data_IF_424069237960
#
_entry.id   IF_424069237960
#
_cell.length_a   1.000
_cell.length_b   1.000
_cell.length_c   1.000
_cell.angle_alpha   90.00
_cell.angle_beta   90.00
_cell.angle_gamma   90.00
#
_symmetry.space_group_name_H-M   'P 1'
#
loop_
_entity.id
_entity.type
_entity.pdbx_description
1 polymer ?
#
# COMPACT_ATOMS: atom_id res chain seq x y z
N UNK A 1 20.54 -18.65 -7.25
CA UNK A 1 19.78 -19.75 -6.00
C UNK A 1 18.67 -18.57 -5.84
N UNK A 2 17.50 -19.57 -5.73
CA UNK A 2 16.50 -19.42 -5.41
C UNK A 2 16.62 -19.35 -3.57
N UNK A 3 16.88 -17.87 -3.03
CA UNK A 3 16.90 -17.61 -1.61
C UNK A 3 15.26 -18.09 -1.03
N UNK A 4 15.35 -19.04 -0.55
CA UNK A 4 13.85 -19.60 0.60
C UNK A 4 13.05 -19.04 1.16
N UNK A 5 11.99 -18.67 1.43
CA UNK A 5 11.22 -17.86 2.28
C UNK A 5 11.56 -17.70 3.63
N UNK A 6 12.89 -17.85 4.10
CA UNK A 6 13.29 -17.40 5.25
C UNK A 6 14.20 -16.15 4.70
N UNK A 7 13.91 -15.36 3.69
CA UNK A 7 14.64 -13.84 3.81
C UNK A 7 13.86 -12.70 3.77
N UNK A 8 11.73 -13.29 4.52
CA UNK A 8 10.77 -12.56 4.22
C UNK A 8 11.25 -11.13 5.28
N UNK A 9 12.14 -11.23 5.99
CA UNK A 9 12.46 -10.06 6.96
C UNK A 9 13.38 -8.89 6.15
N UNK A 10 13.84 -9.57 5.44
CA UNK A 10 15.14 -8.67 4.59
C UNK A 10 14.46 -7.70 3.62
N UNK A 11 12.95 -8.43 2.94
CA UNK A 11 12.31 -7.39 1.70
C UNK A 11 10.80 -6.90 2.55
N UNK A 12 10.53 -6.23 2.01
CA UNK A 12 9.61 -5.30 2.07
C UNK A 12 8.56 -5.73 0.92
N UNK A 13 7.13 -5.77 1.35
CA UNK A 13 5.92 -6.63 1.22
C UNK A 13 5.49 -5.15 0.94
N UNK A 14 5.11 -4.81 -0.14
CA UNK A 14 3.61 -3.02 -0.53
C UNK A 14 2.60 -4.22 -0.98
N UNK A 15 1.55 -3.59 -0.40
CA UNK A 15 0.04 -3.97 -0.89
C UNK A 15 -0.43 -2.40 -1.82
N UNK A 16 -1.40 -3.06 -3.33
CA UNK A 16 -1.40 -2.06 -3.48
C UNK A 16 -3.21 -2.52 -4.32
N UNK A 17 -3.70 -1.57 -4.71
CA UNK A 17 -5.20 -1.67 -5.22
C UNK A 17 -6.55 -1.59 -4.46
N UNK A 18 -6.94 -0.46 -5.01
CA UNK A 18 -8.19 0.18 -3.67
C UNK A 18 -8.05 0.36 -2.91
N UNK A 19 -7.06 0.45 -1.80
CA UNK A 19 -6.83 0.98 -0.84
C UNK A 19 -7.44 2.23 -0.54
N UNK A 20 -8.31 2.51 0.44
CA UNK A 20 -9.54 3.66 0.81
C UNK A 20 -9.05 4.72 2.01
N UNK A 21 -8.88 3.07 2.81
CA UNK A 21 -9.64 3.95 4.46
C UNK A 21 -7.95 3.08 5.60
N UNK A 22 -7.93 3.77 6.36
CA UNK A 22 -7.33 2.58 7.62
C UNK A 22 -7.68 1.77 8.02
N UNK A 23 -8.95 1.30 7.83
CA UNK A 23 -9.20 -0.57 7.95
C UNK A 23 -8.38 -0.81 6.46
N UNK A 24 -8.18 -0.50 5.65
CA UNK A 24 -7.74 -1.65 4.48
C UNK A 24 -6.20 -1.47 4.66
N UNK A 25 -5.68 -0.49 5.39
CA UNK A 25 -3.95 -0.41 5.83
C UNK A 25 -4.24 -1.51 7.12
N UNK A 26 -5.09 -1.38 7.49
CA UNK A 26 -4.92 -2.82 9.10
C UNK A 26 -4.97 -3.99 8.35
N UNK A 27 -6.13 -4.29 7.21
CA UNK A 27 -6.12 -5.25 6.95
C UNK A 27 -4.91 -5.97 5.78
N UNK A 28 -4.38 -5.03 4.90
CA UNK A 28 -3.07 -4.87 4.25
C UNK A 28 -1.77 -5.66 5.56
N UNK A 29 -1.82 -4.90 6.33
CA UNK A 29 -0.77 -5.25 7.56
C UNK A 29 -0.89 -6.60 8.17
N UNK A 30 -2.30 -6.84 8.66
CA UNK A 30 -2.41 -8.01 9.52
C UNK A 30 -2.06 -9.20 8.13
N UNK A 31 -2.40 -9.33 7.01
CA UNK A 31 -1.86 -9.82 5.96
C UNK A 31 0.15 -9.87 6.22
N UNK A 32 0.32 -9.16 6.30
CA UNK A 32 1.96 -9.00 6.48
C UNK A 32 2.59 -7.74 5.19
N UNK A 33 2.01 -7.23 4.81
CA UNK A 33 2.20 -5.47 4.06
C UNK A 33 3.23 -4.71 5.09
N UNK A 34 4.07 -4.07 4.75
CA UNK A 34 4.86 -3.35 5.23
C UNK A 34 4.77 -2.14 4.71
N UNK A 35 3.84 -1.29 3.73
CA UNK A 35 3.92 -0.67 2.65
C UNK A 35 2.81 -0.88 2.17
N UNK A 36 2.16 0.48 1.87
CA UNK A 36 0.47 0.64 1.15
C UNK A 36 0.74 1.59 0.41
N UNK A 37 0.31 0.84 -1.04
CA UNK A 37 -0.07 2.17 -2.15
C UNK A 37 -1.27 2.70 -2.28
N UNK A 38 -1.39 3.91 -2.31
CA UNK A 38 -2.52 4.61 -2.83
C UNK A 38 -2.72 5.48 -3.96
N UNK A 39 -3.36 5.35 -4.92
CA UNK A 39 -3.47 6.51 -6.17
C UNK A 39 -4.96 6.61 -6.58
N UNK A 40 -6.16 5.95 -6.38
CA UNK A 40 -7.31 6.44 -6.75
C UNK A 40 -7.87 7.17 -5.79
N UNK A 41 -7.84 6.93 -4.51
CA UNK A 41 -8.49 7.95 -3.10
C UNK A 41 -7.68 8.94 -3.08
N UNK A 42 -6.43 9.51 -2.91
CA UNK A 42 -5.73 10.60 -3.12
C UNK A 42 -6.09 11.54 -4.25
N UNK A 43 -6.33 10.90 -5.79
CA UNK A 43 -6.57 11.57 -6.71
C UNK A 43 -8.10 12.29 -6.46
N UNK A 44 -9.16 11.12 -5.85
CA UNK A 44 -10.40 11.79 -5.11
C UNK A 44 -10.32 13.20 -4.16
N UNK A 45 -9.33 13.06 -3.27
CA UNK A 45 -9.10 13.81 -2.48
C UNK A 45 -8.70 15.54 -3.30
N UNK A 46 -7.65 15.42 -4.21
CA UNK A 46 -7.62 16.54 -5.41
C UNK A 46 -8.54 17.03 -6.21
N UNK A 47 -9.52 16.38 -6.18
CA UNK A 47 -10.90 16.60 -6.96
C UNK A 47 -10.96 15.94 -8.15
N UNK A 48 -10.75 14.51 -8.49
CA UNK A 48 -10.79 13.98 -9.36
C UNK A 48 -11.83 13.10 -9.55
N UNK A 49 -13.07 13.18 -10.29
CA UNK A 49 -14.59 13.03 -10.50
C UNK A 49 -14.61 11.35 -11.36
N UNK A 50 -13.64 11.23 -10.94
CA UNK A 50 -13.66 8.83 -11.72
C UNK A 50 -14.42 8.98 -12.78
N UNK A 51 -14.33 10.11 -14.36
CA UNK A 51 -14.68 10.35 -15.51
C UNK A 51 -13.99 9.26 -15.80
N UNK A 52 -12.60 9.04 -16.24
CA UNK A 52 -12.00 7.80 -16.35
C UNK A 52 -11.85 7.87 -17.95
N UNK A 53 -11.36 9.23 -18.33
CA UNK A 53 -11.09 10.04 -19.59
C UNK A 53 -9.72 10.75 -19.60
N UNK A 54 -9.12 10.11 -18.52
CA UNK A 54 -7.41 10.37 -18.70
C UNK A 54 -6.39 9.95 -19.53
N UNK A 55 -6.37 8.98 -20.47
CA UNK A 55 -5.78 8.42 -21.21
C UNK A 55 -6.31 9.18 -23.27
N UNK A 56 -7.54 10.11 -22.97
CA UNK A 56 -7.81 10.72 -23.88
C UNK A 56 -7.09 12.19 -24.26
N UNK A 57 -6.23 12.51 -22.91
CA UNK A 57 -5.96 14.04 -23.15
C UNK A 57 -7.25 15.16 -22.53
N UNK A 58 -8.24 14.86 -22.21
CA UNK A 58 -9.85 15.18 -22.00
C UNK A 58 -10.00 15.36 -20.43
N UNK A 59 -9.40 15.12 -19.81
CA UNK A 59 -9.50 15.36 -18.34
C UNK A 59 -10.44 16.52 -17.89
N UNK A 60 -11.79 17.05 -17.72
CA UNK A 60 -12.72 17.97 -17.60
C UNK A 60 -12.37 18.32 -16.15
N UNK A 61 -11.66 18.19 -15.34
CA UNK A 61 -11.03 18.44 -14.09
C UNK A 61 -9.90 19.12 -14.15
N UNK A 62 -9.30 18.59 -15.18
CA UNK A 62 -7.81 19.36 -15.27
C UNK A 62 -6.29 18.50 -14.83
N UNK A 63 -6.74 17.30 -14.30
CA UNK A 63 -5.95 16.86 -12.92
C UNK A 63 -4.92 16.11 -13.91
N UNK A 64 -5.81 15.09 -15.05
CA UNK A 64 -4.75 13.98 -15.91
C UNK A 64 -4.71 14.70 -17.33
N UNK A 65 -4.78 15.62 -17.85
CA UNK A 65 -4.37 16.63 -19.21
C UNK A 65 -3.16 17.38 -19.59
N UNK A 66 -2.76 17.64 -20.60
CA UNK A 66 -1.81 18.77 -20.78
C UNK A 66 -2.51 20.08 -21.49
N UNK A 67 -3.81 19.69 -22.37
CA UNK A 67 -4.45 21.10 -22.72
C UNK A 67 -4.39 22.00 -21.84
N UNK A 68 -3.98 23.05 -22.31
CA UNK A 68 -3.90 24.42 -21.51
C UNK A 68 -5.07 25.11 -20.70
N UNK A 69 -6.16 24.77 -21.52
CA UNK A 69 -7.36 25.33 -21.47
C UNK A 69 -8.07 24.62 -19.72
N UNK A 70 -7.84 23.01 -20.14
CA UNK A 70 -8.48 21.99 -19.05
C UNK A 70 -7.54 22.55 -17.72
N UNK A 71 -6.23 22.18 -18.01
CA UNK A 71 -5.47 22.57 -16.77
C UNK A 71 -5.81 23.56 -15.38
N UNK A 72 -6.15 24.36 -16.38
CA UNK A 72 -6.97 25.85 -15.58
C UNK A 72 -8.14 25.74 -15.03
N UNK A 73 -9.12 24.00 -14.50
CA UNK A 73 -9.85 23.71 -13.91
C UNK A 73 -9.57 23.56 -13.11
N UNK A 74 -8.12 22.62 -12.53
CA UNK A 74 -7.21 22.04 -11.45
C UNK A 74 -7.48 23.17 -10.41
N UNK A 75 -8.39 22.56 -9.17
CA UNK A 75 -8.74 23.17 -8.43
C UNK A 75 -7.49 22.59 -6.82
N UNK A 76 -7.12 21.38 -7.24
CA UNK A 76 -6.54 20.38 -6.12
C UNK A 76 -5.29 21.23 -5.54
N UNK A 77 -5.22 21.14 -3.82
CA UNK A 77 -4.67 21.54 -3.23
C UNK A 77 -3.21 20.39 -2.55
N UNK A 78 -2.02 20.42 -2.28
CA UNK A 78 -1.56 19.80 -1.51
C UNK A 78 -2.03 19.01 -0.41
N UNK A 79 -2.46 20.34 0.45
CA UNK A 79 -3.28 20.00 1.57
C UNK A 79 -4.26 19.14 1.90
N UNK A 80 -4.96 19.25 0.58
CA UNK A 80 -6.51 17.86 0.51
C UNK A 80 -5.80 16.46 0.62
N UNK A 81 -4.21 16.32 0.28
CA UNK A 81 -3.38 14.88 0.10
C UNK A 81 -3.02 14.62 1.35
N UNK A 82 -2.54 15.69 1.97
CA UNK A 82 -1.82 15.68 3.32
C UNK A 82 -2.46 15.12 4.26
N UNK A 83 -3.73 15.97 4.27
CA UNK A 83 -5.18 16.05 5.18
C UNK A 83 -5.69 14.23 5.03
N UNK A 84 -5.46 14.12 3.94
CA UNK A 84 -6.28 12.97 3.45
C UNK A 84 -5.31 11.44 4.34
N UNK A 85 -4.14 11.34 4.20
CA UNK A 85 -3.32 10.75 4.76
C UNK A 85 -3.33 10.96 5.94
N UNK A 86 -3.77 12.08 6.54
CA UNK A 86 -3.49 12.59 8.61
C UNK A 86 -4.73 12.01 9.11
N UNK A 87 -6.10 11.90 8.04
CA UNK A 87 -7.53 11.21 8.44
C UNK A 87 -7.36 9.25 8.40
N UNK A 88 -6.40 9.27 7.49
CA UNK A 88 -5.95 7.76 7.58
C UNK A 88 -4.99 7.33 8.25
N UNK A 89 -4.12 8.13 8.53
CA UNK A 89 -3.66 7.82 10.03
C UNK A 89 -4.28 7.66 11.30
N UNK A 90 -4.79 8.36 11.57
CA UNK A 90 -5.53 8.18 12.85
C UNK A 90 -6.84 7.40 12.59
N UNK A 91 -7.15 7.17 11.53
CA UNK A 91 -8.43 5.77 11.31
C UNK A 91 -7.54 4.50 11.77
N UNK A 92 -6.40 4.23 11.13
CA UNK A 92 -5.30 3.31 11.51
C UNK A 92 -5.28 3.36 13.19
N UNK A 93 -4.66 4.21 13.85
CA UNK A 93 -4.40 4.76 14.91
C UNK A 93 -5.38 4.29 15.61
N UNK A 94 -6.80 4.48 16.06
CA UNK A 94 -7.76 3.90 16.21
C UNK A 94 -7.84 2.78 16.23
N UNK A 95 -8.41 1.74 15.03
CA UNK A 95 -8.23 0.77 14.72
C UNK A 95 -7.29 0.06 15.67
N UNK A 96 -6.12 0.24 15.60
CA UNK A 96 -5.02 -0.15 16.03
C UNK A 96 -4.80 -0.97 17.67
N UNK A 97 -5.54 0.87 18.37
CA UNK A 97 -5.90 0.88 19.72
C UNK A 97 -7.10 -0.31 20.09
N UNK A 98 -8.27 -0.63 19.40
CA UNK A 98 -9.60 -1.53 19.62
C UNK A 98 -8.49 -2.46 19.48
N UNK A 99 -7.97 -2.97 18.65
CA UNK A 99 -6.93 -4.37 18.54
C UNK A 99 -5.96 -4.30 19.55
N UNK A 100 -5.44 -3.90 20.26
CA UNK A 100 -4.42 -3.92 21.35
C UNK A 100 -2.83 -3.80 20.76
N UNK A 101 -3.04 -3.61 19.43
CA UNK A 101 -1.42 -2.82 19.11
C UNK A 101 -1.14 -1.58 19.58
N UNK A 102 0.20 -1.36 20.13
CA UNK A 102 0.98 -0.35 20.55
C UNK A 102 1.97 0.13 19.35
N UNK A 103 2.00 -0.33 18.33
CA UNK A 103 3.22 -0.08 17.35
C UNK A 103 2.81 -1.31 16.32
N UNK A 104 2.98 -0.25 15.00
CA UNK A 104 2.58 -1.15 13.63
C UNK A 104 3.03 -2.14 13.23
N UNK A 105 4.36 -2.18 13.66
CA UNK A 105 5.06 -3.35 12.90
C UNK A 105 4.75 -4.64 14.06
N UNK A 106 3.91 -4.27 15.33
CA UNK A 106 3.52 -5.63 16.29
C UNK A 106 2.37 -6.28 15.50
N UNK A 107 1.30 -5.64 14.44
CA UNK A 107 0.71 -5.85 13.65
C UNK A 107 0.72 -6.61 12.12
N UNK A 108 1.98 -7.04 11.93
CA UNK A 108 2.43 -7.15 10.09
C UNK A 108 2.23 -8.82 10.43
N UNK A 109 1.62 -9.33 9.72
CA UNK A 109 1.12 -10.99 9.43
C UNK A 109 0.87 -11.10 11.03
N UNK A 110 -0.19 -10.49 12.00
CA UNK A 110 -0.75 -10.93 12.92
C UNK A 110 -2.60 -11.96 12.31
N UNK A 111 -2.46 -12.50 11.25
CA UNK A 111 -3.50 -13.13 10.69
C UNK A 111 -4.84 -13.47 11.67
N UNK A 112 -4.42 -13.89 12.88
CA UNK A 112 -5.64 -14.78 14.05
C UNK A 112 -6.69 -13.81 14.59
N UNK A 113 -5.84 -12.03 14.19
CA UNK A 113 -6.99 -10.98 14.47
C UNK A 113 -7.94 -11.00 13.43
N UNK A 114 -7.80 -11.53 11.94
CA UNK A 114 -8.75 -11.50 10.96
C UNK A 114 -10.15 -12.65 11.39
N UNK A 115 -11.27 -11.93 11.10
CA UNK A 115 -12.45 -12.62 11.67
C UNK A 115 -13.09 -13.20 10.26
N UNK A 116 -12.10 -14.84 10.06
CA UNK A 116 -12.80 -15.75 8.58
C UNK A 116 -14.44 -15.98 8.48
N UNK A 117 -14.93 -16.07 9.48
CA UNK A 117 -16.30 -16.58 9.52
C UNK A 117 -17.30 -15.74 9.08
N UNK A 118 -17.33 -14.33 9.02
CA UNK A 118 -18.52 -13.32 8.86
C UNK A 118 -18.20 -13.42 7.32
N UNK A 119 -16.99 -13.87 6.71
CA UNK A 119 -17.01 -13.62 5.53
C UNK A 119 -18.08 -14.60 4.12
N UNK A 120 -17.55 -16.07 5.21
CA UNK A 120 -17.96 -17.51 4.67
C UNK A 120 -19.49 -17.25 4.95
N UNK A 121 -20.70 -16.64 5.46
CA UNK A 121 -21.79 -16.50 5.33
C UNK A 121 -22.23 -16.00 4.07
N UNK A 122 -21.87 -15.05 3.46
CA UNK A 122 -22.33 -14.59 2.14
C UNK A 122 -22.37 -15.40 1.17
N UNK A 123 -23.41 -15.47 0.16
CA UNK A 123 -23.62 -16.16 -0.64
C UNK A 123 -22.43 -16.87 -1.69
N UNK A 124 -22.14 -15.07 -2.19
CA UNK A 124 -21.02 -14.77 -3.02
C UNK A 124 -19.87 -16.09 -2.42
N UNK A 125 -19.20 -16.17 -1.04
CA UNK A 125 -18.15 -16.02 -0.71
C UNK A 125 -18.17 -17.80 0.02
N UNK A 126 -19.08 -18.28 -0.39
CA UNK A 126 -19.40 -19.87 0.38
C UNK A 126 -18.71 -20.72 -0.57
N UNK A 127 -18.17 -20.22 -1.58
CA UNK A 127 -17.02 -21.28 -2.50
C UNK A 127 -15.60 -21.01 -2.73
N UNK A 128 -15.42 -19.64 -1.63
CA UNK A 128 -14.21 -19.35 -1.66
C UNK A 128 -13.04 -19.85 -0.02
N UNK A 129 -11.55 -20.84 -1.15
CA UNK A 129 -11.08 -20.99 -0.09
C UNK A 129 -10.14 -20.25 0.50
N UNK A 130 -10.02 -19.61 1.51
CA UNK A 130 -9.08 -18.36 2.28
C UNK A 130 -7.57 -18.87 2.87
N UNK A 131 -7.63 -20.85 2.74
CA UNK A 131 -6.72 -20.93 3.66
C UNK A 131 -5.48 -20.72 3.38
N UNK A 132 -4.74 -20.26 2.20
CA UNK A 132 -3.32 -19.99 1.60
C UNK A 132 -3.74 -18.72 2.05
N UNK A 133 -4.54 -17.42 2.44
CA UNK A 133 -4.34 -16.36 2.41
C UNK A 133 -4.13 -16.24 4.14
N UNK A 134 -4.90 -17.19 4.86
CA UNK A 134 -4.27 -17.35 6.05
C UNK A 134 -3.52 -17.82 6.67
N UNK A 135 -2.46 -18.72 5.71
CA UNK A 135 -1.50 -19.44 5.82
C UNK A 135 -0.20 -18.92 7.10
N UNK A 136 -0.26 -19.00 8.32
CA UNK A 136 1.10 -19.12 8.91
C UNK A 136 2.12 -19.95 8.88
N UNK A 137 3.44 -19.15 8.22
CA UNK A 137 4.59 -20.28 7.77
C UNK A 137 4.61 -20.84 9.10
N UNK A 138 4.36 -20.08 10.20
CA UNK A 138 5.00 -20.97 11.73
C UNK A 138 6.62 -20.76 11.77
N UNK A 139 7.26 -19.97 11.23
CA UNK A 139 8.25 -19.18 11.69
C UNK A 139 8.59 -19.28 12.99
N UNK A 140 9.96 -19.78 13.60
CA UNK A 140 10.09 -19.10 15.52
C UNK A 140 9.94 -17.99 15.77
N UNK A 141 9.54 -17.94 16.94
CA UNK A 141 9.33 -16.16 17.61
C UNK A 141 10.41 -15.46 17.48
N UNK A 142 11.22 -15.97 17.35
CA UNK A 142 12.82 -14.81 16.66
C UNK A 142 12.70 -14.23 15.03
N UNK A 143 11.98 -14.62 14.62
CA UNK A 143 12.19 -14.16 13.28
C UNK A 143 10.77 -12.98 12.63
N UNK A 144 11.51 -12.24 13.20
CA UNK A 144 10.61 -10.51 12.76
C UNK A 144 9.45 -11.28 11.10
N UNK A 145 8.27 -10.21 11.54
CA UNK A 145 7.18 -10.83 10.69
C UNK A 145 7.15 -9.43 9.27
N UNK A 146 8.05 -8.77 9.68
CA UNK A 146 8.35 -6.97 9.06
C UNK A 146 9.70 -6.95 8.84
N UNK A 147 9.58 -6.34 7.58
CA UNK A 147 11.18 -5.74 7.29
C UNK A 147 11.70 -4.97 8.59
N UNK A 148 12.39 -5.21 8.81
CA UNK A 148 13.35 -4.58 9.63
C UNK A 148 15.37 -4.89 9.33
N UNK A 149 15.48 -5.02 8.20
CA UNK A 149 16.75 -4.77 7.45
C UNK A 149 17.04 -3.22 6.67
N UNK A 150 17.90 -2.86 6.72
CA UNK A 150 17.68 -1.47 5.95
C UNK A 150 18.30 -2.02 4.45
N UNK A 151 18.19 -0.98 3.53
CA UNK A 151 18.42 -1.55 2.25
C UNK A 151 19.59 -0.93 1.90
N UNK A 152 20.78 -1.54 1.30
CA UNK A 152 22.43 -1.39 1.09
C UNK A 152 22.10 -0.88 -0.37
N UNK A 153 22.36 0.34 -0.74
CA UNK A 153 22.36 0.71 -1.96
C UNK A 153 24.07 1.04 -2.43
N UNK A 154 24.26 -0.52 -3.02
CA UNK A 154 25.99 0.17 -3.63
C UNK A 154 26.08 1.07 -4.88
N UNK A 155 26.00 2.28 -4.88
CA UNK A 155 25.56 3.21 -6.30
C UNK A 155 27.18 3.68 -6.56
N UNK A 156 28.28 3.12 -6.35
CA UNK A 156 29.14 3.85 -5.99
C UNK A 156 29.92 3.05 -7.55
N UNK A 157 29.89 1.85 -8.31
CA UNK A 157 30.19 1.54 -8.72
C UNK A 157 29.18 0.83 -9.85
N UNK A 158 27.88 1.33 -10.23
CA UNK A 158 26.87 1.14 -11.13
C UNK A 158 27.18 1.65 -12.45
N UNK A 159 26.85 1.10 -13.53
CA UNK A 159 26.88 0.75 -15.05
C UNK A 159 26.85 2.57 -15.30
N UNK A 160 25.86 3.70 -14.84
CA UNK A 160 25.10 4.33 -15.73
C UNK A 160 26.31 5.45 -15.04
N UNK A 161 27.47 5.23 -14.01
CA UNK A 161 28.70 6.12 -14.01
C UNK A 161 29.22 5.76 -15.27
N UNK A 162 29.55 5.16 -15.44
CA UNK A 162 30.30 4.66 -16.57
C UNK A 162 29.68 5.49 -18.08
N UNK A 163 28.40 5.14 -18.28
CA UNK A 163 27.74 5.60 -19.53
C UNK A 163 27.86 6.67 -19.42
N UNK A 164 27.51 7.71 -18.46
CA UNK A 164 27.75 9.22 -18.16
C UNK A 164 29.29 9.83 -18.11
N UNK A 165 30.68 9.07 -18.11
CA UNK A 165 31.70 8.97 -18.20
C UNK A 165 31.88 9.02 -19.96
N UNK A 166 31.34 8.00 -20.57
CA UNK A 166 31.25 7.93 -21.87
C UNK A 166 30.73 8.64 -22.70
N UNK A 167 29.82 9.53 -22.38
CA UNK A 167 28.53 10.27 -23.06
C UNK A 167 29.08 11.96 -23.36
N UNK A 168 29.98 12.27 -22.08
CA UNK A 168 30.96 13.44 -22.53
C UNK A 168 31.95 13.55 -23.21
#
# INVERSE_FOLDING_TARGET
>A
RSRGLGDVYKRQVQVDGGLRTGRDVIIGALLGADEFGFSTAPLIASGCIMMRKCHLNTCPVGIATQDPVLRKRFVGMPEHVVNFFFFIAEEVRFLMSKLGFKKFDEMIGEIDVLDKKKAINHWKAKGLDFSKLFFDPKMGESVPKYNCDKQQHPIKDILDRQLIQRSK
#
